data_IF_137145726592
#
_entry.id   IF_137145726592
#
_cell.length_a   1.000
_cell.length_b   1.000
_cell.length_c   1.000
_cell.angle_alpha   90.00
_cell.angle_beta   90.00
_cell.angle_gamma   90.00
#
_symmetry.space_group_name_H-M   'P 1'
#
loop_
_entity.id
_entity.type
_entity.pdbx_description
1 polymer ?
#
# COMPACT_ATOMS: atom_id res chain seq x y z
N UNK A 1 46.11 36.50 30.16
CA UNK A 1 45.39 35.91 28.82
C UNK A 1 44.29 34.99 29.77
N UNK A 2 43.22 34.97 29.85
CA UNK A 2 42.61 33.80 30.26
C UNK A 2 41.06 34.05 29.21
N UNK A 3 41.74 32.94 27.80
CA UNK A 3 40.41 32.73 26.86
C UNK A 3 40.03 31.06 27.35
N UNK A 4 38.76 30.47 27.00
CA UNK A 4 38.22 29.16 27.41
C UNK A 4 36.97 29.47 28.53
N UNK A 5 35.98 29.67 28.31
CA UNK A 5 35.26 28.69 29.36
C UNK A 5 33.76 29.27 29.04
N UNK A 6 33.33 29.10 27.47
CA UNK A 6 31.71 30.05 27.33
C UNK A 6 31.55 28.79 25.89
N UNK A 7 32.41 27.96 25.59
CA UNK A 7 31.49 27.29 24.34
C UNK A 7 30.97 25.55 24.59
N UNK A 8 31.26 25.07 25.82
CA UNK A 8 30.03 24.55 25.78
C UNK A 8 28.56 24.37 25.81
N UNK A 9 28.15 25.63 26.51
CA UNK A 9 26.76 25.54 26.84
C UNK A 9 26.60 26.46 25.48
N UNK A 10 26.85 26.97 24.82
CA UNK A 10 26.35 27.34 23.32
C UNK A 10 25.87 26.32 22.30
N UNK A 11 26.88 25.40 22.18
CA UNK A 11 26.45 24.14 21.68
C UNK A 11 25.47 23.09 21.71
N UNK A 12 25.41 23.10 22.76
CA UNK A 12 24.22 22.63 23.70
C UNK A 12 22.70 22.93 23.56
N UNK A 13 23.05 24.02 23.55
CA UNK A 13 21.57 25.28 23.21
C UNK A 13 21.17 25.28 21.79
N UNK A 14 22.03 24.91 20.74
CA UNK A 14 22.11 24.86 19.22
C UNK A 14 21.57 23.53 18.82
N UNK A 15 22.11 22.47 19.69
CA UNK A 15 21.41 21.03 19.85
C UNK A 15 19.69 20.55 20.08
N UNK A 16 19.82 21.57 21.16
CA UNK A 16 18.37 21.38 21.22
C UNK A 16 17.28 22.52 20.68
N UNK A 17 17.66 23.44 19.86
CA UNK A 17 16.99 24.44 19.03
C UNK A 17 16.90 23.86 18.11
N UNK A 18 17.82 22.97 17.45
CA UNK A 18 17.78 21.78 16.23
C UNK A 18 16.95 20.36 16.74
N UNK A 19 16.58 20.25 17.86
CA UNK A 19 15.56 19.37 18.22
C UNK A 19 13.82 19.82 18.45
N UNK A 20 14.20 21.80 18.44
CA UNK A 20 12.91 21.55 18.47
C UNK A 20 12.05 21.85 17.21
N UNK A 21 12.77 22.55 16.19
CA UNK A 21 12.43 22.66 14.54
C UNK A 21 11.81 21.87 14.10
N UNK A 22 11.61 20.41 14.25
CA UNK A 22 11.28 19.28 13.55
C UNK A 22 9.81 19.10 13.83
N UNK A 23 9.13 20.20 14.95
CA UNK A 23 7.69 19.61 15.69
C UNK A 23 7.07 21.20 15.73
N UNK A 24 6.59 21.58 14.14
CA UNK A 24 5.71 22.77 13.82
C UNK A 24 5.53 22.72 12.60
N UNK A 25 5.44 22.08 11.39
CA UNK A 25 4.79 21.99 10.07
C UNK A 25 3.57 21.52 10.68
N UNK A 26 2.81 23.07 10.26
CA UNK A 26 1.37 22.88 10.16
C UNK A 26 0.38 21.64 8.92
N UNK A 27 -0.16 21.20 9.60
CA UNK A 27 -0.61 20.16 8.07
C UNK A 27 -0.93 20.87 6.96
N UNK A 28 0.19 20.19 5.96
CA UNK A 28 0.14 20.55 4.37
C UNK A 28 -1.05 20.61 3.66
N UNK A 29 -1.05 21.26 2.55
CA UNK A 29 -2.21 21.43 1.81
C UNK A 29 -2.19 21.15 0.71
N UNK A 30 -2.94 20.20 0.26
CA UNK A 30 -2.82 19.70 -1.31
C UNK A 30 -3.51 21.14 -2.65
N UNK A 31 -3.03 20.84 -3.72
CA UNK A 31 -4.03 21.28 -4.30
C UNK A 31 -3.95 20.50 -5.90
N UNK A 32 -4.81 20.45 -6.31
CA UNK A 32 -5.54 19.09 -6.69
C UNK A 32 -5.82 19.52 -8.26
N UNK A 33 -4.87 19.13 -8.70
CA UNK A 33 -4.78 19.41 -10.83
C UNK A 33 -5.94 18.10 -11.91
N UNK A 34 -7.05 18.52 -11.66
CA UNK A 34 -7.75 17.73 -12.68
C UNK A 34 -7.46 17.46 -14.13
N UNK A 35 -6.76 18.10 -14.59
CA UNK A 35 -6.14 17.84 -16.20
C UNK A 35 -4.83 16.62 -15.71
N UNK A 36 -4.23 16.65 -14.96
CA UNK A 36 -3.44 15.50 -14.79
C UNK A 36 -3.55 14.81 -13.65
N UNK A 37 -4.87 14.82 -13.06
CA UNK A 37 -4.91 14.18 -11.86
C UNK A 37 -4.30 13.89 -10.97
N UNK A 38 -3.28 14.92 -10.70
CA UNK A 38 -2.38 15.04 -9.33
C UNK A 38 -2.90 16.28 -8.44
N UNK A 39 -2.01 15.14 -6.60
CA UNK A 39 -2.34 16.10 -5.44
C UNK A 39 -0.88 16.91 -5.58
N UNK A 40 -0.52 17.91 -5.84
CA UNK A 40 0.49 18.72 -5.57
C UNK A 40 0.29 19.26 -3.84
N UNK A 41 1.40 18.75 -2.75
CA UNK A 41 1.82 19.25 -1.76
C UNK A 41 2.22 20.90 -2.31
N UNK A 42 1.46 22.25 -1.50
CA UNK A 42 1.70 23.38 -1.55
C UNK A 42 2.79 23.51 -0.99
N UNK A 43 3.36 22.81 0.24
CA UNK A 43 4.53 23.38 0.95
C UNK A 43 5.92 23.00 0.37
N UNK A 44 6.11 21.77 -0.38
CA UNK A 44 7.16 20.57 -1.11
C UNK A 44 6.98 20.79 -2.19
N UNK A 45 6.26 20.97 -3.74
CA UNK A 45 6.37 20.89 -4.71
C UNK A 45 5.69 19.43 -5.11
N UNK A 46 5.66 18.60 -4.03
CA UNK A 46 5.47 17.39 -4.52
C UNK A 46 4.52 16.73 -5.08
N UNK A 47 4.09 16.48 -6.00
CA UNK A 47 3.40 15.67 -6.86
C UNK A 47 2.88 14.06 -6.64
N UNK A 48 1.91 13.65 -6.15
CA UNK A 48 1.39 12.62 -6.06
C UNK A 48 0.53 12.26 -7.43
N UNK A 49 0.37 10.82 -7.47
CA UNK A 49 -0.90 10.39 -7.79
C UNK A 49 -1.59 8.64 -7.13
N UNK A 50 -2.63 8.77 -7.71
CA UNK A 50 -3.22 7.62 -6.67
C UNK A 50 -2.79 6.29 -7.55
N UNK A 51 -2.41 4.95 -6.66
CA UNK A 51 -2.46 4.02 -7.01
C UNK A 51 -3.47 3.26 -7.52
N UNK A 52 -3.34 2.00 -8.50
CA UNK A 52 -4.15 1.04 -8.38
C UNK A 52 -4.67 0.32 -7.34
N UNK A 53 -5.97 0.04 -7.34
CA UNK A 53 -6.76 -0.41 -5.92
C UNK A 53 -6.27 -1.76 -5.16
N UNK A 54 -5.01 -3.18 -6.22
CA UNK A 54 -4.42 -3.37 -6.09
C UNK A 54 -3.81 -3.35 -5.01
N UNK A 55 -3.36 -1.74 -4.78
CA UNK A 55 -2.18 -1.11 -3.91
C UNK A 55 -2.78 -0.75 -2.36
N UNK A 56 -2.59 -1.61 -1.02
CA UNK A 56 -3.23 -1.17 0.17
C UNK A 56 -1.88 -0.91 1.17
N UNK A 57 -2.01 0.55 2.11
CA UNK A 57 -1.02 0.11 2.91
C UNK A 57 -1.23 -0.44 3.98
N UNK A 58 -0.07 -0.94 4.70
CA UNK A 58 -0.55 -1.79 5.89
C UNK A 58 -1.04 -1.25 6.76
N UNK A 59 -0.33 0.33 7.20
CA UNK A 59 -0.69 1.01 8.07
C UNK A 59 -0.77 2.47 8.20
N UNK A 60 -1.76 3.24 8.76
CA UNK A 60 -1.40 4.97 8.34
C UNK A 60 -0.90 4.76 9.35
N UNK A 61 0.10 6.49 9.55
CA UNK A 61 0.65 6.83 10.37
C UNK A 61 0.20 8.40 10.48
N UNK A 62 0.70 9.16 10.92
CA UNK A 62 0.33 10.63 11.44
C UNK A 62 -0.16 11.46 9.91
N UNK A 63 -1.29 12.26 10.15
CA UNK A 63 -2.20 13.09 9.14
C UNK A 63 -0.85 14.00 8.49
N UNK A 64 -0.76 13.80 7.38
CA UNK A 64 0.34 14.84 6.19
C UNK A 64 -0.15 15.98 6.08
N UNK A 65 -1.24 15.96 5.16
CA UNK A 65 -1.86 17.60 4.54
C UNK A 65 -3.57 17.28 4.08
N UNK A 66 -3.65 17.81 3.36
CA UNK A 66 -5.36 18.12 3.53
C UNK A 66 -5.56 18.70 2.01
N UNK A 67 -6.59 17.87 1.95
CA UNK A 67 -7.41 18.64 0.32
C UNK A 67 -8.72 19.04 0.70
N UNK A 68 -9.27 19.94 0.14
CA UNK A 68 -10.86 20.53 0.07
C UNK A 68 -11.15 20.13 -1.46
N UNK A 69 -11.89 19.10 -1.21
CA UNK A 69 -12.52 18.95 -2.44
C UNK A 69 -13.97 19.54 -2.38
N UNK A 70 -14.69 19.27 -3.58
CA UNK A 70 -16.11 19.67 -3.61
C UNK A 70 -16.75 18.94 -2.70
N UNK A 71 -17.12 18.01 -2.31
CA UNK A 71 -17.75 17.16 -1.70
C UNK A 71 -17.30 17.04 -0.40
N UNK A 72 -16.07 17.47 0.14
CA UNK A 72 -16.01 17.08 1.33
C UNK A 72 -14.10 17.71 1.75
N UNK A 73 -13.68 17.27 2.65
CA UNK A 73 -11.88 17.46 2.98
C UNK A 73 -11.99 15.90 2.90
N UNK A 74 -10.30 15.61 2.02
CA UNK A 74 -9.59 14.60 1.92
C UNK A 74 -8.31 14.61 3.02
N UNK A 75 -8.23 13.56 3.58
CA UNK A 75 -7.04 13.60 4.63
C UNK A 75 -6.13 12.77 3.99
N UNK A 76 -4.67 13.14 3.67
CA UNK A 76 -3.11 12.21 3.21
C UNK A 76 -2.83 12.03 4.78
N UNK A 77 -2.23 10.53 5.16
CA UNK A 77 -1.74 11.02 5.80
C UNK A 77 -0.09 9.71 5.52
N UNK A 78 0.81 9.84 6.37
CA UNK A 78 1.97 9.11 6.60
C UNK A 78 1.52 7.57 6.07
N UNK A 79 2.24 7.19 5.38
CA UNK A 79 2.46 5.34 5.66
C UNK A 79 3.54 4.92 6.42
N UNK A 80 3.33 4.05 7.46
CA UNK A 80 4.27 3.69 8.54
C UNK A 80 5.18 3.25 7.82
N UNK A 81 6.52 3.67 8.36
CA UNK A 81 7.73 2.93 7.60
C UNK A 81 8.23 3.28 6.01
N UNK A 82 7.29 4.06 5.57
CA UNK A 82 7.37 4.80 4.12
C UNK A 82 7.93 6.08 4.49
N UNK A 83 8.31 6.39 3.07
CA UNK A 83 9.10 8.08 3.16
C UNK A 83 8.11 8.93 2.64
N UNK A 84 7.27 9.85 3.11
CA UNK A 84 6.23 10.43 3.20
C UNK A 84 6.11 11.17 1.96
N UNK A 85 7.67 12.29 1.07
CA UNK A 85 7.58 12.49 -0.15
C UNK A 85 7.47 11.78 -1.46
N UNK A 86 7.26 9.91 -0.96
CA UNK A 86 7.88 9.19 -1.87
C UNK A 86 5.94 8.19 -2.03
N UNK A 87 5.16 8.20 -0.94
CA UNK A 87 4.04 7.30 -0.42
C UNK A 87 3.23 8.34 0.69
N UNK A 88 1.91 8.30 0.39
CA UNK A 88 0.74 8.47 1.32
C UNK A 88 -0.30 7.65 1.14
N UNK A 89 -1.31 7.71 1.97
CA UNK A 89 -2.49 6.91 1.98
C UNK A 89 -3.20 8.44 2.55
N UNK A 90 -4.70 7.94 2.27
CA UNK A 90 -5.93 8.61 2.21
C UNK A 90 -6.77 7.16 3.65
N UNK A 91 -7.40 8.22 4.22
CA UNK A 91 -8.35 7.34 5.39
C UNK A 91 -9.42 6.20 4.67
N UNK A 92 -9.52 5.89 3.33
CA UNK A 92 -10.01 5.20 2.65
C UNK A 92 -9.14 3.79 1.58
N UNK A 93 -7.86 4.19 2.53
CA UNK A 93 -6.87 3.46 2.41
C UNK A 93 -6.11 3.19 0.99
N UNK A 94 -6.72 3.98 0.14
CA UNK A 94 -5.84 4.43 -1.37
C UNK A 94 -4.49 5.14 -1.25
N UNK A 95 -4.01 4.47 -1.43
CA UNK A 95 -2.29 4.38 -1.57
C UNK A 95 -2.23 5.67 -3.11
N UNK A 96 -1.07 6.46 -2.57
CA UNK A 96 -0.81 7.65 -3.44
C UNK A 96 0.64 7.75 -3.42
N UNK A 97 1.27 7.50 -4.68
CA UNK A 97 2.56 7.82 -4.80
C UNK A 97 3.47 9.08 -5.79
N UNK A 98 4.24 9.42 -5.54
CA UNK A 98 5.20 10.35 -6.21
C UNK A 98 5.09 10.37 -7.69
N UNK A 99 5.73 11.41 -7.94
CA UNK A 99 5.81 11.49 -9.45
C UNK A 99 7.19 10.86 -9.90
N UNK A 100 7.92 11.49 -8.72
CA UNK A 100 9.47 11.08 -8.79
C UNK A 100 9.87 9.24 -8.14
N UNK A 101 8.56 8.21 -7.51
CA UNK A 101 8.59 7.61 -7.34
C UNK A 101 8.20 6.31 -8.44
N UNK A 102 8.87 5.14 -8.10
CA UNK A 102 8.28 4.35 -9.00
C UNK A 102 7.34 2.84 -8.29
N UNK A 103 6.10 2.94 -8.87
CA UNK A 103 5.19 1.93 -8.58
C UNK A 103 5.75 0.31 -9.20
N UNK A 104 6.00 -0.04 -7.78
CA UNK A 104 6.20 -1.40 -8.05
C UNK A 104 5.37 -2.67 -8.22
N UNK A 105 5.35 -3.52 -9.65
CA UNK A 105 4.28 -4.29 -9.92
C UNK A 105 4.62 -5.69 -8.71
N UNK A 106 3.96 -6.06 -8.81
CA UNK A 106 3.79 -7.60 -7.50
C UNK A 106 5.24 -8.35 -7.71
N UNK A 107 6.06 -8.42 -8.83
CA UNK A 107 7.12 -9.46 -8.67
C UNK A 107 8.16 -8.58 -8.48
N UNK A 108 8.52 -7.43 -8.68
CA UNK A 108 9.40 -6.70 -8.31
C UNK A 108 9.31 -6.13 -6.77
N UNK A 109 8.02 -6.65 -6.18
CA UNK A 109 7.62 -6.19 -4.80
C UNK A 109 8.91 -7.20 -3.97
N UNK A 110 9.16 -8.30 -4.66
CA UNK A 110 9.78 -9.75 -4.09
C UNK A 110 8.62 -9.87 -3.14
N UNK A 111 7.64 -10.61 -2.86
CA UNK A 111 6.72 -10.61 -1.76
C UNK A 111 7.20 -12.22 -1.14
N UNK A 112 7.33 -12.11 0.21
CA UNK A 112 7.83 -13.08 0.93
C UNK A 112 7.17 -13.57 1.93
N UNK A 113 6.08 -13.15 2.06
CA UNK A 113 4.46 -13.96 2.36
C UNK A 113 3.25 -13.18 1.73
N UNK A 114 2.46 -14.28 1.95
CA UNK A 114 1.00 -14.05 1.52
C UNK A 114 0.18 -14.20 2.33
N UNK A 115 -0.67 -13.34 2.86
CA UNK A 115 -1.73 -13.70 3.88
C UNK A 115 -3.56 -14.16 3.44
N UNK A 116 -3.78 -14.88 3.44
CA UNK A 116 -5.09 -15.44 2.81
C UNK A 116 -5.98 -15.13 4.02
N UNK A 117 -7.21 -13.85 3.17
CA UNK A 117 -7.87 -13.09 4.07
C UNK A 117 -9.36 -13.24 4.28
N UNK A 118 -10.47 -13.17 5.41
CA UNK A 118 -11.98 -13.40 4.81
C UNK A 118 -12.25 -11.71 5.20
N UNK A 119 -13.35 -11.06 4.18
CA UNK A 119 -13.48 -9.62 4.40
C UNK A 119 -14.93 -10.09 4.99
N UNK A 120 -15.07 -9.90 6.16
CA UNK A 120 -16.44 -9.59 6.89
C UNK A 120 -16.84 -8.02 7.33
N UNK A 121 -16.99 -7.48 8.23
CA UNK A 121 -17.10 -6.36 8.90
C UNK A 121 -15.56 -5.97 8.94
N UNK A 122 -14.64 -6.89 9.38
CA UNK A 122 -13.32 -6.81 9.55
C UNK A 122 -12.42 -7.67 8.04
N UNK A 123 -10.95 -7.55 7.82
CA UNK A 123 -10.58 -8.18 7.18
C UNK A 123 -9.34 -9.28 7.97
N UNK A 124 -9.72 -10.36 8.14
CA UNK A 124 -8.78 -11.29 9.11
C UNK A 124 -7.92 -12.08 8.03
N UNK A 125 -6.85 -12.59 8.72
CA UNK A 125 -6.14 -13.42 7.98
C UNK A 125 -6.43 -14.45 8.49
N UNK A 126 -7.41 -15.69 8.08
CA UNK A 126 -6.97 -16.93 8.35
C UNK A 126 -6.02 -17.91 7.99
N UNK A 127 -5.41 -17.81 7.19
CA UNK A 127 -4.10 -19.03 6.79
C UNK A 127 -2.84 -17.78 6.63
N UNK A 128 -1.76 -18.30 6.20
CA UNK A 128 -0.18 -17.60 6.09
C UNK A 128 0.41 -18.52 5.23
N UNK A 129 0.91 -18.04 3.85
CA UNK A 129 2.01 -18.80 2.80
C UNK A 129 3.44 -18.04 3.21
N UNK A 130 4.17 -18.58 3.52
CA UNK A 130 5.98 -18.76 3.63
C UNK A 130 6.51 -19.37 2.73
N UNK A 131 6.52 -20.30 2.25
CA UNK A 131 7.22 -21.22 0.89
C UNK A 131 7.39 -20.61 0.02
N UNK A 132 8.88 -20.09 -0.51
CA UNK A 132 8.97 -19.29 -1.45
C UNK A 132 8.66 -19.85 -2.83
N UNK A 133 8.80 -21.04 -2.97
CA UNK A 133 8.53 -22.01 -3.91
C UNK A 133 6.83 -22.04 -4.83
N UNK A 134 5.66 -21.76 -3.59
CA UNK A 134 4.63 -21.22 -3.86
C UNK A 134 4.52 -19.60 -4.11
N UNK A 135 5.17 -18.97 -3.09
CA UNK A 135 5.33 -17.12 -3.57
C UNK A 135 5.29 -17.44 -4.98
N UNK A 136 6.33 -17.79 -5.32
CA UNK A 136 6.69 -17.46 -7.00
C UNK A 136 5.98 -18.15 -7.65
N UNK A 137 5.88 -19.18 -7.53
CA UNK A 137 4.77 -20.11 -8.75
C UNK A 137 3.02 -18.81 -8.47
N UNK A 138 2.91 -18.38 -7.28
CA UNK A 138 1.12 -17.58 -7.03
C UNK A 138 1.78 -16.37 -8.36
N UNK A 139 3.14 -15.35 -8.05
CA UNK A 139 3.14 -14.31 -8.52
C UNK A 139 3.43 -14.92 -9.98
N UNK A 140 3.91 -16.02 -10.48
CA UNK A 140 4.22 -15.75 -11.72
C UNK A 140 3.05 -16.19 -12.41
N UNK A 141 2.13 -17.12 -11.93
CA UNK A 141 0.45 -17.38 -12.34
C UNK A 141 0.02 -15.83 -12.84
N UNK A 142 0.24 -14.99 -11.09
CA UNK A 142 -0.47 -13.58 -11.89
C UNK A 142 0.09 -13.03 -12.93
N UNK A 143 1.34 -12.80 -12.97
CA UNK A 143 1.49 -11.89 -13.64
C UNK A 143 1.74 -12.94 -15.45
N UNK A 144 2.31 -13.92 -15.51
CA UNK A 144 2.04 -14.64 -16.78
C UNK A 144 0.79 -15.76 -17.30
N UNK A 145 -0.11 -16.09 -16.35
CA UNK A 145 -1.44 -16.46 -16.91
C UNK A 145 -2.08 -16.15 -17.58
N UNK A 146 -2.59 -16.68 -18.71
CA UNK A 146 -3.83 -16.40 -19.56
C UNK A 146 -4.59 -16.06 -18.88
N UNK A 147 -5.02 -14.56 -19.39
CA UNK A 147 -6.28 -13.76 -18.45
C UNK A 147 -7.37 -14.81 -19.30
N UNK A 148 -8.42 -14.77 -18.74
CA UNK A 148 -9.47 -15.00 -19.08
C UNK A 148 -10.86 -13.70 -18.20
N UNK A 149 -11.81 -14.24 -19.19
CA UNK A 149 -13.39 -13.33 -18.84
C UNK A 149 -13.64 -13.65 -17.52
N UNK A 150 -13.74 -12.52 -16.66
CA UNK A 150 -14.78 -12.42 -14.99
C UNK A 150 -15.58 -13.38 -15.59
N UNK A 151 -16.07 -14.97 -14.88
CA UNK A 151 -17.08 -15.50 -14.86
C UNK A 151 -18.47 -15.15 -14.44
N UNK A 152 -19.46 -14.85 -15.41
CA UNK A 152 -21.25 -14.21 -14.85
C UNK A 152 -21.72 -15.56 -13.53
N UNK A 153 -20.72 -16.28 -13.01
CA UNK A 153 -21.61 -17.21 -12.18
C UNK A 153 -21.67 -16.80 -10.39
N UNK A 154 -22.38 -17.63 -9.73
CA UNK A 154 -22.47 -16.58 -8.35
C UNK A 154 -20.77 -17.22 -7.74
N UNK A 155 -19.90 -16.49 -7.25
CA UNK A 155 -18.68 -17.50 -6.14
C UNK A 155 -19.39 -18.61 -5.32
N UNK A 156 -18.40 -19.72 -5.16
CA UNK A 156 -18.82 -20.57 -3.92
C UNK A 156 -18.50 -19.77 -2.72
N UNK A 157 -17.19 -18.98 -2.87
CA UNK A 157 -16.37 -18.72 -1.83
C UNK A 157 -15.34 -17.12 -2.41
N UNK A 158 -14.99 -16.54 -1.71
CA UNK A 158 -14.33 -15.54 -1.87
C UNK A 158 -13.50 -14.31 -1.09
N UNK A 159 -12.06 -14.83 -1.68
CA UNK A 159 -10.64 -14.29 -0.44
C UNK A 159 -10.33 -13.22 -1.20
N UNK A 160 -9.07 -11.99 -0.16
CA UNK A 160 -8.48 -11.25 0.27
C UNK A 160 -6.79 -12.13 -0.14
N UNK A 161 -6.16 -12.31 -0.70
CA UNK A 161 -4.78 -12.58 -1.05
C UNK A 161 -4.07 -11.16 -1.11
N UNK A 162 -3.24 -11.01 0.33
CA UNK A 162 -2.21 -10.67 0.28
C UNK A 162 -0.77 -10.47 0.37
N UNK A 163 -0.36 -9.93 -0.87
CA UNK A 163 1.45 -10.37 -0.60
C UNK A 163 2.11 -9.05 0.17
N UNK A 164 2.82 -9.83 1.08
CA UNK A 164 3.60 -8.72 1.37
C UNK A 164 4.97 -8.88 1.29
N UNK A 165 5.46 -8.03 1.09
CA UNK A 165 7.17 -7.74 0.80
C UNK A 165 7.91 -6.93 2.15
N UNK A 166 9.21 -7.19 2.30
CA UNK A 166 9.77 -7.06 3.07
C UNK A 166 10.96 -5.71 2.56
N UNK A 167 11.11 -5.67 1.05
CA UNK A 167 11.39 -4.52 0.38
C UNK A 167 10.32 -2.79 0.05
N UNK A 168 8.92 -3.35 0.50
CA UNK A 168 8.13 -2.16 0.49
C UNK A 168 7.12 -2.87 1.73
N UNK A 169 7.73 -2.78 3.05
CA UNK A 169 6.94 -2.76 4.20
C UNK A 169 5.92 -2.04 4.39
N UNK A 170 5.40 -1.40 3.75
CA UNK A 170 4.38 -0.16 3.77
C UNK A 170 3.27 -0.39 2.79
N UNK A 171 3.52 -1.20 2.10
CA UNK A 171 2.32 -1.75 0.94
C UNK A 171 2.27 -3.32 1.02
N UNK A 172 1.14 -3.44 0.56
CA UNK A 172 0.58 -4.84 0.21
C UNK A 172 0.25 -4.82 -1.61
N UNK A 173 -0.19 -5.78 -1.73
CA UNK A 173 0.02 -6.09 -3.20
C UNK A 173 -1.54 -6.98 -2.87
N UNK A 174 -2.61 -6.84 -3.30
CA UNK A 174 -4.21 -7.35 -2.66
C UNK A 174 -4.97 -7.57 -4.06
N UNK A 175 -5.22 -9.41 -4.02
CA UNK A 175 -6.02 -9.82 -5.26
C UNK A 175 -6.86 -10.36 -4.75
N UNK A 176 -8.31 -10.92 -5.53
CA UNK A 176 -9.36 -11.47 -4.90
C UNK A 176 -9.27 -12.92 -5.58
N UNK A 177 -8.78 -13.47 -4.39
CA UNK A 177 -9.27 -15.37 -4.59
C UNK A 177 -10.36 -15.91 -4.94
N UNK A 178 -11.07 -16.19 -6.02
CA UNK A 178 -12.27 -16.73 -6.00
C UNK A 178 -12.79 -18.15 -6.14
N UNK A 179 -13.47 -19.32 -5.97
CA UNK A 179 -14.01 -20.22 -5.63
C UNK A 179 -14.81 -20.20 -6.58
N UNK A 180 -15.60 -21.15 -7.62
CA UNK A 180 -16.49 -21.67 -8.02
C UNK A 180 -17.29 -23.01 -7.99
N UNK A 181 -18.31 -23.49 -7.99
CA UNK A 181 -18.71 -24.55 -7.13
C UNK A 181 -18.24 -25.81 -8.50
N UNK A 182 -17.94 -25.58 -9.89
CA UNK A 182 -17.23 -26.19 -10.73
C UNK A 182 -15.98 -26.66 -10.84
N UNK A 183 -15.22 -26.08 -9.42
CA UNK A 183 -14.01 -26.60 -9.15
C UNK A 183 -12.94 -25.29 -9.46
N UNK A 184 -13.35 -24.31 -10.43
CA UNK A 184 -12.69 -23.33 -10.42
C UNK A 184 -12.18 -22.16 -10.14
N UNK A 185 -10.68 -21.79 -9.54
CA UNK A 185 -9.89 -21.29 -8.83
C UNK A 185 -9.38 -20.18 -9.20
N UNK A 186 -9.84 -19.02 -8.90
CA UNK A 186 -9.07 -17.95 -9.61
C UNK A 186 -8.67 -16.75 -8.88
N UNK A 187 -7.60 -16.44 -9.12
CA UNK A 187 -7.41 -15.06 -9.49
C UNK A 187 -7.75 -13.63 -9.85
N UNK A 188 -8.02 -12.62 -9.43
CA UNK A 188 -9.00 -11.62 -9.61
C UNK A 188 -8.58 -9.80 -9.32
N UNK A 189 -8.09 -9.16 -10.36
CA UNK A 189 -8.11 -7.61 -10.04
C UNK A 189 -9.01 -6.69 -10.27
N UNK A 190 -9.58 -6.55 -9.01
CA UNK A 190 -10.87 -5.45 -9.74
C UNK A 190 -10.50 -3.92 -10.09
N UNK A 191 -9.05 -3.65 -10.23
CA UNK A 191 -8.76 -2.79 -10.58
C UNK A 191 -8.85 -2.43 -12.27
N UNK A 192 -8.38 -3.53 -12.98
CA UNK A 192 -7.88 -3.61 -14.14
C UNK A 192 -8.72 -5.02 -14.78
N UNK A 193 -9.23 -5.68 -14.10
CA UNK A 193 -9.93 -6.42 -14.45
C UNK A 193 -9.60 -7.58 -14.93
N UNK A 194 -8.38 -8.27 -14.54
CA UNK A 194 -7.43 -9.24 -15.07
C UNK A 194 -7.77 -10.16 -13.95
N UNK A 195 -7.94 -11.82 -14.57
CA UNK A 195 -8.83 -13.03 -13.74
C UNK A 195 -7.63 -13.92 -14.29
N UNK A 196 -7.09 -14.85 -13.50
CA UNK A 196 -6.49 -15.56 -14.19
C UNK A 196 -6.52 -17.06 -13.45
N UNK A 197 -6.56 -18.15 -13.88
CA UNK A 197 -6.92 -19.67 -13.21
C UNK A 197 -5.68 -19.91 -11.85
N UNK A 198 -5.62 -19.77 -10.55
CA UNK A 198 -5.16 -19.67 -9.62
C UNK A 198 -4.52 -21.32 -9.10
N UNK A 199 -4.91 -22.65 -9.54
CA UNK A 199 -4.63 -23.69 -8.97
C UNK A 199 -4.76 -23.80 -7.56
N UNK A 200 -4.38 -24.82 -7.36
CA UNK A 200 -4.78 -25.18 -5.98
C UNK A 200 -4.30 -24.81 -4.96
N UNK A 201 -3.03 -23.88 -5.14
CA UNK A 201 -2.22 -23.93 -4.06
C UNK A 201 -2.68 -23.00 -2.90
N UNK A 202 -3.80 -22.39 -3.38
CA UNK A 202 -4.62 -21.28 -2.16
C UNK A 202 -5.56 -22.29 -1.34
N UNK A 203 -6.22 -22.75 -2.41
CA UNK A 203 -6.65 -24.09 -1.77
C UNK A 203 -6.74 -25.09 -0.41
N UNK A 204 -5.61 -25.21 -0.88
CA UNK A 204 -4.95 -26.37 0.27
C UNK A 204 -4.55 -25.57 1.57
N UNK A 205 -4.41 -24.08 1.52
CA UNK A 205 -3.90 -23.34 2.96
C UNK A 205 -5.95 -22.81 3.75
N UNK A 206 -6.78 -23.27 2.77
CA UNK A 206 -8.26 -22.60 3.47
C UNK A 206 -8.72 -23.37 3.97
N UNK A 207 -8.33 -25.09 4.08
CA UNK A 207 -9.18 -25.81 4.51
C UNK A 207 -10.39 -26.10 4.33
N UNK A 208 -10.15 -26.76 2.90
CA UNK A 208 -11.71 -27.45 2.19
C UNK A 208 -11.40 -29.21 2.28
N UNK A 209 -12.30 -29.43 2.89
CA UNK A 209 -12.22 -31.14 3.08
C UNK A 209 -11.50 -32.01 1.46
#
# INVERSE_FOLDING_TARGET
MKILRVMPVLALTLALALLSASCGFGLGIMDYDKATNLFTDRHTGVSYTDAPSTYEPTALGREYARWKSPGGRVVFYEIEGMDPSLWLAEEGKTVFYSTEATLPALPQMEPNRILICVEQTLTIAIAEIIDPGEIRILVDIWETGEAIPYPSTVPKATYRIKFVSQLYPGLLYSLIYIEYDNGDRLLYSRDNGRCVYAGDILHSYIGGD
#
